data_IF_424086935164
#
_entry.id   IF_424086935164
#
_cell.length_a   1.000
_cell.length_b   1.000
_cell.length_c   1.000
_cell.angle_alpha   90.00
_cell.angle_beta   90.00
_cell.angle_gamma   90.00
#
_symmetry.space_group_name_H-M   'P 1'
#
loop_
_entity.id
_entity.type
_entity.pdbx_description
1 polymer ?
#
# COMPACT_ATOMS: atom_id res chain seq x y z
N UNK A 1 -12.31 2.30 8.95
CA UNK A 1 -12.91 1.58 7.74
C UNK A 1 -12.83 2.96 6.35
N UNK A 2 -12.84 4.21 6.86
CA UNK A 2 -12.72 5.35 5.50
C UNK A 2 -11.69 4.93 4.56
N UNK A 3 -10.24 4.44 5.13
CA UNK A 3 -9.49 4.78 4.52
C UNK A 3 -9.48 3.76 3.18
N UNK A 4 -9.70 3.21 3.46
CA UNK A 4 -9.70 1.06 2.46
C UNK A 4 -11.00 1.42 1.60
N UNK A 5 -12.14 2.57 1.65
CA UNK A 5 -13.45 2.83 1.08
C UNK A 5 -13.00 3.89 0.45
N UNK A 6 -12.00 4.94 0.45
CA UNK A 6 -11.67 6.11 -0.18
C UNK A 6 -10.12 5.16 -1.08
N UNK A 7 -9.68 5.01 -0.87
CA UNK A 7 -8.16 4.03 -2.12
C UNK A 7 -9.17 3.26 -3.02
N UNK A 8 -10.04 2.79 -2.77
CA UNK A 8 -11.41 1.68 -3.60
C UNK A 8 -11.82 2.43 -4.67
N UNK A 9 -12.35 3.35 -4.26
CA UNK A 9 -13.32 4.73 -4.69
C UNK A 9 -12.20 5.73 -6.20
N UNK A 10 -10.89 5.43 -5.44
CA UNK A 10 -9.99 5.89 -6.28
C UNK A 10 -9.91 5.75 -7.45
N UNK A 11 -9.51 4.12 -7.06
CA UNK A 11 -8.77 3.16 -8.10
C UNK A 11 -9.47 2.62 -9.41
N UNK A 12 -10.91 3.04 -8.87
CA UNK A 12 -11.62 2.28 -9.94
C UNK A 12 -13.03 2.84 -9.61
N UNK A 13 -13.04 4.55 -10.36
CA UNK A 13 -14.47 5.66 -10.33
C UNK A 13 -15.45 5.42 -11.32
N UNK A 14 -15.61 4.18 -11.68
CA UNK A 14 -16.61 3.69 -12.59
C UNK A 14 -17.42 2.14 -11.92
N UNK A 15 -16.86 1.66 -10.68
CA UNK A 15 -17.89 0.59 -10.30
C UNK A 15 -18.88 0.53 -9.50
N UNK A 16 -19.42 1.63 -9.00
CA UNK A 16 -20.45 2.14 -8.40
C UNK A 16 -21.50 2.90 -9.46
N UNK A 17 -21.37 3.36 -10.46
CA UNK A 17 -22.44 3.71 -11.61
C UNK A 17 -23.09 2.74 -12.20
N UNK A 18 -24.27 1.44 -11.72
CA UNK A 18 -25.11 0.97 -11.91
C UNK A 18 -25.78 0.43 -11.05
N UNK A 19 -26.06 0.89 -10.22
CA UNK A 19 -27.55 0.96 -8.99
C UNK A 19 -28.15 2.11 -9.05
N UNK A 20 -28.36 2.86 -9.95
CA UNK A 20 -29.61 3.65 -9.69
C UNK A 20 -31.29 3.70 -11.16
N UNK A 21 -31.89 2.51 -10.74
CA UNK A 21 -33.18 3.50 -10.67
C UNK A 21 -34.58 2.12 -10.22
N UNK A 22 -34.65 1.80 -9.33
CA UNK A 22 -36.31 1.93 -8.72
C UNK A 22 -36.01 2.28 -7.05
N UNK A 23 -36.10 2.66 -6.44
CA UNK A 23 -36.67 3.38 -5.29
C UNK A 23 -38.28 3.00 -5.15
N UNK A 24 -38.77 1.97 -4.67
CA UNK A 24 -40.28 1.85 -3.93
C UNK A 24 -39.90 2.48 -2.50
N UNK A 25 -40.95 3.54 -2.92
CA UNK A 25 -40.91 4.35 -1.00
C UNK A 25 -41.58 3.41 -0.06
N UNK A 26 -40.92 2.55 0.64
CA UNK A 26 -41.69 1.90 2.30
C UNK A 26 -41.13 3.19 3.13
N UNK A 27 -42.65 3.78 3.52
CA UNK A 27 -43.25 5.02 4.17
C UNK A 27 -42.85 4.04 5.98
N UNK A 28 -41.99 4.24 6.36
CA UNK A 28 -42.12 4.09 8.16
C UNK A 28 -42.00 5.44 8.56
N UNK A 29 -42.67 5.26 9.83
CA UNK A 29 -43.20 6.61 10.91
C UNK A 29 -41.85 6.95 11.24
N UNK A 30 -41.79 7.83 11.88
CA UNK A 30 -41.69 8.53 13.80
C UNK A 30 -41.02 8.34 14.38
N UNK A 31 -39.58 9.24 14.49
CA UNK A 31 -39.52 9.78 15.82
C UNK A 31 -38.26 10.64 15.63
N UNK A 32 -38.33 11.73 16.36
CA UNK A 32 -37.01 12.45 17.35
C UNK A 32 -36.20 12.90 16.79
N UNK A 33 -35.75 14.05 16.54
CA UNK A 33 -34.74 15.34 16.79
C UNK A 33 -33.44 14.53 17.29
N UNK A 34 -32.39 15.17 17.10
CA UNK A 34 -31.75 15.36 17.99
C UNK A 34 -29.92 16.00 17.61
N UNK A 35 -29.76 17.58 17.14
CA UNK A 35 -28.76 17.85 17.54
C UNK A 35 -27.66 18.15 16.66
N UNK A 36 -27.20 19.30 15.92
CA UNK A 36 -26.03 19.55 15.40
C UNK A 36 -24.95 20.06 16.48
N UNK A 37 -23.77 19.75 16.34
CA UNK A 37 -22.69 20.30 17.16
C UNK A 37 -21.35 20.47 16.32
N UNK A 38 -21.76 21.84 15.42
CA UNK A 38 -20.46 22.77 15.01
C UNK A 38 -19.38 22.39 16.20
N UNK A 39 -18.05 22.20 15.92
CA UNK A 39 -16.88 23.24 16.66
C UNK A 39 -16.15 23.17 16.04
N UNK A 40 -15.44 24.56 16.24
CA UNK A 40 -14.73 25.88 15.37
C UNK A 40 -13.19 25.02 16.14
N UNK A 41 -12.59 25.55 15.13
CA UNK A 41 -11.04 26.22 15.20
C UNK A 41 -10.46 25.77 16.35
N UNK A 42 -9.14 25.36 15.71
CA UNK A 42 -7.80 25.11 16.24
C UNK A 42 -6.23 25.48 15.52
N UNK A 43 -6.19 26.40 15.16
CA UNK A 43 -5.06 27.14 14.80
C UNK A 43 -3.94 26.71 15.74
N UNK A 44 -3.19 26.08 15.22
CA UNK A 44 -1.36 26.17 15.78
C UNK A 44 -0.48 26.75 14.94
N UNK A 45 0.27 27.76 15.03
CA UNK A 45 1.49 28.65 14.22
C UNK A 45 2.85 27.59 14.77
N UNK A 46 3.60 28.02 13.80
CA UNK A 46 5.12 27.82 14.20
C UNK A 46 6.26 27.27 14.86
N UNK A 47 7.00 26.83 14.76
CA UNK A 47 8.51 26.89 14.86
C UNK A 47 9.25 26.45 14.41
N UNK A 48 9.72 27.56 13.57
CA UNK A 48 11.17 27.38 13.00
C UNK A 48 12.20 26.72 13.71
N UNK A 49 13.23 25.66 13.57
CA UNK A 49 14.47 25.18 14.19
C UNK A 49 15.19 25.62 13.22
N UNK A 50 16.15 26.17 12.67
CA UNK A 50 17.78 26.72 11.91
C UNK A 50 18.86 25.75 12.09
N UNK A 51 19.61 25.93 11.46
CA UNK A 51 21.09 25.76 11.47
C UNK A 51 21.65 24.18 11.82
N UNK A 52 22.97 24.08 10.58
CA UNK A 52 23.56 23.12 10.59
C UNK A 52 23.98 22.26 8.93
N UNK A 53 24.72 23.20 8.48
CA UNK A 53 25.38 22.99 7.15
C UNK A 53 26.83 22.14 7.80
N UNK A 54 27.50 21.28 7.35
CA UNK A 54 28.51 20.54 7.86
C UNK A 54 29.14 20.53 6.24
N UNK A 55 30.08 20.79 5.71
CA UNK A 55 30.84 20.19 4.59
C UNK A 55 31.79 19.69 4.29
N UNK A 56 31.58 18.73 4.11
CA UNK A 56 33.03 17.51 4.55
C UNK A 56 33.68 17.75 2.84
N UNK A 57 34.86 17.57 2.62
CA UNK A 57 35.87 17.41 1.52
C UNK A 57 35.88 16.18 0.72
N UNK A 58 36.59 16.66 -0.55
CA UNK A 58 36.11 14.99 -1.83
C UNK A 58 37.76 14.45 -1.69
N UNK A 59 37.73 13.06 -1.73
CA UNK A 59 37.86 12.19 -2.86
C UNK A 59 38.02 10.66 -2.27
N UNK A 60 38.33 9.65 -2.90
CA UNK A 60 39.06 9.57 -4.52
C UNK A 60 37.78 8.83 -5.57
N UNK A 61 37.86 8.42 -6.55
CA UNK A 61 37.67 7.41 -7.08
C UNK A 61 37.73 6.13 -7.27
N UNK A 62 37.04 4.61 -7.51
CA UNK A 62 37.42 4.05 -7.67
C UNK A 62 37.12 2.64 -6.87
N UNK A 63 35.67 1.86 -7.45
CA UNK A 63 35.73 0.87 -6.96
C UNK A 63 33.97 0.44 -8.23
N UNK A 64 34.36 -0.34 -9.01
CA UNK A 64 33.49 -0.58 -9.69
C UNK A 64 32.56 -2.08 -9.06
N UNK A 65 31.88 -1.73 -8.15
CA UNK A 65 31.19 -2.60 -7.83
C UNK A 65 29.74 -3.54 -8.67
N UNK A 66 30.66 -5.19 -8.72
CA UNK A 66 29.54 -5.69 -9.24
C UNK A 66 28.03 -5.13 -8.47
N UNK A 67 27.22 -4.86 -9.32
CA UNK A 67 25.79 -4.32 -9.31
C UNK A 67 25.12 -5.81 -8.19
N UNK A 68 25.43 -5.78 -6.61
CA UNK A 68 24.96 -6.16 -5.49
C UNK A 68 23.10 -5.87 -5.69
N UNK A 69 21.94 -6.98 -5.56
CA UNK A 69 20.42 -7.01 -5.82
C UNK A 69 19.85 -5.88 -4.78
N UNK A 70 20.02 -4.69 -5.28
CA UNK A 70 19.66 -3.48 -4.64
C UNK A 70 18.79 -3.47 -3.04
N UNK A 71 19.45 -3.29 -1.69
CA UNK A 71 19.09 -3.19 -0.73
C UNK A 71 18.50 -1.75 -0.68
N UNK A 72 16.62 -1.82 -1.22
CA UNK A 72 15.92 -0.97 -1.50
C UNK A 72 15.05 -0.60 -0.45
N UNK A 73 15.40 -0.61 1.06
CA UNK A 73 14.24 -0.15 2.23
C UNK A 73 14.34 1.18 2.55
N UNK A 74 13.33 1.59 1.58
CA UNK A 74 12.58 3.07 1.20
C UNK A 74 13.49 4.33 0.47
N UNK A 75 14.96 3.74 0.54
CA UNK A 75 16.23 4.24 0.45
C UNK A 75 15.52 6.42 0.50
N UNK A 76 15.34 6.90 -0.46
CA UNK A 76 15.26 8.68 0.01
C UNK A 76 13.70 8.90 0.24
N UNK A 77 12.51 8.20 0.39
CA UNK A 77 11.51 7.82 0.95
C UNK A 77 11.11 8.19 2.46
N UNK A 78 10.78 9.34 2.69
CA UNK A 78 10.15 9.00 3.98
C UNK A 78 8.94 9.33 4.37
N UNK A 79 8.22 8.95 5.35
CA UNK A 79 6.84 8.77 5.95
C UNK A 79 6.09 9.95 5.92
N UNK A 80 5.52 10.66 5.53
CA UNK A 80 4.69 12.52 5.45
C UNK A 80 5.81 12.88 4.88
N UNK A 81 6.92 12.81 4.22
CA UNK A 81 7.39 14.08 3.18
C UNK A 81 6.47 14.17 2.04
N UNK A 82 6.67 15.16 1.41
CA UNK A 82 5.87 16.03 0.10
C UNK A 82 5.75 14.55 -0.91
N UNK A 83 4.49 14.23 -1.36
CA UNK A 83 3.95 13.13 -2.26
C UNK A 83 3.99 11.85 -1.91
N UNK A 84 4.83 11.54 -0.27
CA UNK A 84 4.53 10.02 0.49
C UNK A 84 3.43 9.72 1.47
N UNK A 85 2.54 8.83 1.14
CA UNK A 85 1.54 8.96 1.46
C UNK A 85 2.16 7.85 2.68
N UNK A 86 3.03 6.92 2.50
CA UNK A 86 3.72 5.79 3.93
C UNK A 86 4.71 5.10 3.05
N UNK A 87 5.19 5.30 4.11
CA UNK A 87 6.65 4.43 3.82
C UNK A 87 6.93 3.40 5.13
N UNK A 88 7.44 1.93 4.44
CA UNK A 88 7.41 1.12 5.65
C UNK A 88 9.13 0.67 5.48
N UNK A 89 9.59 0.92 6.09
CA UNK A 89 10.87 1.11 6.09
C UNK A 89 11.82 -0.01 7.11
N UNK A 90 11.39 0.07 8.48
CA UNK A 90 11.99 -0.08 9.36
C UNK A 90 10.72 -1.24 10.03
N UNK A 91 9.99 -1.66 9.52
CA UNK A 91 8.56 -2.68 9.97
C UNK A 91 10.05 -4.22 9.89
N UNK A 92 9.22 -5.19 11.09
CA UNK A 92 9.67 -6.25 10.65
C UNK A 92 8.58 -7.41 9.36
N UNK A 93 8.18 -7.04 8.45
CA UNK A 93 7.72 -7.48 7.58
C UNK A 93 8.79 -7.84 6.36
N UNK A 94 9.00 -8.99 5.73
CA UNK A 94 9.50 -8.65 4.47
C UNK A 94 8.45 -9.61 3.48
N UNK A 95 8.81 -9.16 2.39
CA UNK A 95 7.86 -9.71 1.06
C UNK A 95 8.76 -10.18 0.07
N UNK A 96 8.70 -11.11 -0.49
CA UNK A 96 9.46 -11.62 -1.71
C UNK A 96 8.02 -11.63 -2.31
N UNK A 97 8.14 -11.24 -3.97
CA UNK A 97 7.36 -11.47 -4.98
C UNK A 97 8.03 -11.77 -5.76
N UNK A 98 7.73 -12.35 -7.29
CA UNK A 98 7.93 -13.10 -8.46
C UNK A 98 6.93 -12.23 -9.51
N UNK A 99 7.23 -11.67 -10.39
CA UNK A 99 6.66 -11.15 -11.14
C UNK A 99 7.32 -11.39 -12.77
N UNK A 100 7.08 -11.98 -13.98
CA UNK A 100 7.36 -12.26 -15.06
C UNK A 100 8.55 -12.73 -15.24
N UNK A 101 8.88 -13.17 -14.50
CA UNK A 101 9.96 -13.90 -13.86
C UNK A 101 11.22 -13.62 -13.29
N UNK A 102 11.15 -11.14 -12.98
CA UNK A 102 11.92 -11.44 -12.18
C UNK A 102 11.19 -11.14 -10.30
N UNK A 103 12.38 -11.61 -9.68
CA UNK A 103 12.12 -11.37 -7.75
C UNK A 103 12.30 -9.93 -7.54
N UNK A 104 11.13 -9.57 -6.60
CA UNK A 104 11.77 -8.34 -5.78
C UNK A 104 11.48 -8.85 -4.52
N UNK A 105 12.32 -8.10 -3.85
CA UNK A 105 12.73 -7.97 -2.08
C UNK A 105 12.52 -7.28 -1.72
N UNK A 106 11.23 -6.68 -0.92
CA UNK A 106 11.14 -5.78 0.34
C UNK A 106 10.99 -5.75 1.51
N UNK A 107 12.03 -5.12 2.21
CA UNK A 107 11.82 -5.35 3.77
C UNK A 107 11.12 -4.07 4.35
N UNK A 108 11.46 -4.06 5.78
CA UNK A 108 10.96 -3.08 6.27
C UNK A 108 9.17 -2.76 6.56
N UNK A 109 8.67 -3.90 6.26
CA UNK A 109 6.88 -4.24 5.92
C UNK A 109 6.27 -4.28 7.11
N UNK A 110 5.18 -4.03 7.50
CA UNK A 110 4.26 -4.20 8.30
C UNK A 110 3.57 -5.71 8.68
N UNK A 111 3.11 -6.40 8.92
CA UNK A 111 1.82 -7.14 9.43
C UNK A 111 1.07 -6.67 9.85
N UNK A 112 -0.03 -6.61 9.95
CA UNK A 112 -1.65 -6.12 10.80
C UNK A 112 -2.63 -6.87 11.16
N UNK A 113 -2.65 -7.37 12.28
CA UNK A 113 -4.14 -8.13 11.99
C UNK A 113 -5.54 -7.14 13.34
N UNK A 114 -6.00 -7.05 12.16
CA UNK A 114 -7.78 -6.37 12.71
C UNK A 114 -8.92 -6.66 12.68
N UNK A 115 -9.87 -6.40 13.32
CA UNK A 115 -11.36 -6.84 12.58
C UNK A 115 -11.52 -7.82 11.92
N UNK A 116 -11.18 -9.32 11.78
CA UNK A 116 -11.13 -10.16 11.19
C UNK A 116 -10.23 -10.44 9.88
N UNK A 117 -9.66 -9.05 9.73
CA UNK A 117 -8.48 -9.22 8.64
C UNK A 117 -6.97 -9.27 8.87
N UNK A 118 -6.06 -9.45 7.65
CA UNK A 118 -4.57 -9.33 8.08
C UNK A 118 -4.34 -8.64 6.87
N UNK A 119 -3.79 -7.92 7.08
CA UNK A 119 -3.03 -6.46 6.19
C UNK A 119 -1.37 -6.65 6.23
N UNK A 120 -0.98 -7.24 5.11
CA UNK A 120 0.29 -6.82 4.58
C UNK A 120 0.40 -5.47 3.82
N UNK A 121 1.36 -4.56 4.24
CA UNK A 121 2.34 -3.98 2.99
C UNK A 121 3.59 -3.39 3.58
N UNK A 122 4.11 -3.45 2.53
CA UNK A 122 6.13 -3.51 2.35
C UNK A 122 6.44 -2.70 1.26
N UNK A 123 7.25 -1.88 1.31
CA UNK A 123 7.67 -0.71 0.28
C UNK A 123 7.35 0.75 1.02
N UNK A 124 7.03 1.59 -0.27
CA UNK A 124 6.36 2.88 0.30
C UNK A 124 5.79 3.36 -1.11
N UNK A 125 4.27 4.00 -0.47
CA UNK A 125 3.18 4.14 -1.21
C UNK A 125 3.36 5.65 -1.23
N UNK A 126 3.15 6.23 -2.17
CA UNK A 126 2.98 7.57 -2.89
C UNK A 126 1.78 8.51 -3.11
N UNK A 127 1.04 9.63 -2.98
CA UNK A 127 0.29 9.78 -3.61
C UNK A 127 0.01 10.13 -4.94
N UNK A 128 -1.13 9.78 -5.89
CA UNK A 128 -1.68 9.77 -6.87
C UNK A 128 -1.31 10.93 -7.70
N UNK A 129 -0.77 12.35 -6.99
CA UNK A 129 -0.46 13.83 -7.75
C UNK A 129 0.92 13.16 -7.50
N UNK A 130 1.71 12.51 -7.00
CA UNK A 130 2.84 12.18 -7.36
C UNK A 130 3.90 12.10 -8.53
N UNK A 131 4.61 12.47 -9.34
CA UNK A 131 5.08 12.68 -10.71
C UNK A 131 6.35 11.99 -10.85
N UNK A 132 6.90 11.16 -9.57
CA UNK A 132 8.09 10.56 -9.13
C UNK A 132 8.17 9.18 -9.87
N UNK A 133 8.81 8.92 -10.45
CA UNK A 133 8.71 6.87 -10.31
C UNK A 133 7.91 6.43 -9.24
N UNK A 134 7.08 5.65 -9.44
CA UNK A 134 6.77 5.36 -8.22
C UNK A 134 7.47 3.73 -7.73
N UNK A 135 8.04 3.95 -6.49
CA UNK A 135 8.92 2.95 -5.86
C UNK A 135 8.20 2.02 -5.64
N UNK A 136 8.80 0.79 -4.97
CA UNK A 136 8.40 -0.76 -4.89
C UNK A 136 7.35 -0.45 -4.04
N UNK A 137 6.30 -1.06 -3.87
CA UNK A 137 5.40 -1.37 -3.41
C UNK A 137 4.51 -2.86 -3.10
N UNK A 138 4.47 -2.95 -1.99
CA UNK A 138 3.18 -4.46 -2.03
C UNK A 138 2.19 -4.02 -0.98
N UNK A 139 1.34 -4.39 -1.11
CA UNK A 139 -0.35 -4.24 0.16
C UNK A 139 -1.11 -5.46 -0.50
N UNK A 140 -1.25 -6.34 1.01
CA UNK A 140 -2.32 -7.22 0.57
C UNK A 140 -3.24 -7.48 1.69
N UNK A 141 -4.72 -7.21 1.52
CA UNK A 141 -5.95 -7.29 2.47
C UNK A 141 -6.32 -8.77 2.54
N UNK A 142 -5.84 -9.52 2.85
CA UNK A 142 -6.85 -11.01 3.51
C UNK A 142 -8.27 -10.62 4.42
N UNK A 143 -9.43 -11.12 3.86
CA UNK A 143 -10.24 -11.81 4.69
C UNK A 143 -10.51 -12.69 5.69
N UNK A 144 -9.22 -13.21 5.92
CA UNK A 144 -9.14 -14.04 6.96
C UNK A 144 -8.25 -13.95 7.65
N UNK A 145 -7.63 -14.05 8.79
CA UNK A 145 -6.76 -14.14 9.84
C UNK A 145 -5.56 -14.74 9.70
N UNK A 146 -5.91 -16.28 9.51
CA UNK A 146 -4.83 -17.35 9.70
C UNK A 146 -5.70 -18.35 8.90
N UNK A 147 -5.10 -19.15 8.03
CA UNK A 147 -5.26 -20.28 6.98
C UNK A 147 -5.80 -19.69 5.62
N UNK A 148 -5.73 -20.40 4.73
CA UNK A 148 -6.19 -20.50 3.11
C UNK A 148 -6.64 -19.38 3.03
N UNK A 149 -7.06 -18.66 2.01
CA UNK A 149 -8.14 -17.88 1.42
C UNK A 149 -7.79 -17.34 -0.08
N UNK A 150 -9.22 -17.21 -0.78
CA UNK A 150 -9.23 -16.71 -2.11
C UNK A 150 -9.74 -15.14 -2.09
N UNK A 151 -9.34 -14.65 -3.33
CA UNK A 151 -9.61 -13.10 -3.66
C UNK A 151 -9.41 -12.33 -2.19
N UNK A 152 -7.76 -12.40 -1.99
CA UNK A 152 -7.71 -11.07 -1.17
C UNK A 152 -7.37 -9.88 -2.28
N UNK A 153 -7.62 -9.27 -1.43
CA UNK A 153 -7.16 -7.67 -2.42
C UNK A 153 -5.59 -7.37 -2.39
N UNK A 154 -4.84 -7.93 -3.64
CA UNK A 154 -3.96 -7.35 -3.26
C UNK A 154 -3.03 -6.38 -4.83
N UNK A 155 -2.29 -5.71 -3.96
CA UNK A 155 -1.54 -4.58 -5.23
C UNK A 155 -0.68 -4.53 -5.47
N UNK A 156 0.47 -4.09 -5.72
CA UNK A 156 1.76 -4.14 -5.95
C UNK A 156 2.52 -3.11 -6.85
N UNK A 157 3.33 -2.58 -6.69
CA UNK A 157 3.79 -1.61 -7.86
C UNK A 157 5.36 -2.02 -7.49
N UNK A 158 5.57 -2.77 -8.31
CA UNK A 158 7.18 -3.31 -8.63
C UNK A 158 7.94 -3.14 -10.13
N UNK A 159 9.08 -2.23 -9.85
CA UNK A 159 9.67 -1.73 -11.42
C UNK A 159 9.20 -0.68 -12.26
N UNK A 160 8.50 0.04 -11.15
CA UNK A 160 7.92 1.34 -12.02
C UNK A 160 6.48 0.61 -12.40
N UNK A 161 6.09 -0.48 -12.20
CA UNK A 161 4.53 -1.23 -13.30
C UNK A 161 3.90 -0.96 -12.06
N UNK A 162 2.57 -1.11 -12.41
CA UNK A 162 1.50 -1.21 -11.14
C UNK A 162 0.71 -2.54 -11.72
N UNK A 163 0.13 -3.51 -10.99
CA UNK A 163 -0.34 -4.61 -10.65
C UNK A 163 -1.29 -4.75 -9.61
N UNK A 164 -2.44 -4.96 -10.54
CA UNK A 164 -3.87 -5.85 -9.77
C UNK A 164 -4.30 -7.20 -10.04
N UNK A 165 -4.37 -7.58 -8.87
CA UNK A 165 -4.99 -8.63 -8.59
C UNK A 165 -5.91 -9.52 -8.14
N UNK A 166 -6.95 -8.93 -9.20
CA UNK A 166 -8.64 -9.29 -8.34
C UNK A 166 -8.92 -11.17 -8.19
N UNK A 167 -8.05 -11.99 -8.72
CA UNK A 167 -8.37 -13.17 -8.54
C UNK A 167 -6.75 -13.63 -7.99
N UNK A 168 -7.08 -14.13 -6.56
CA UNK A 168 -5.91 -14.77 -6.39
C UNK A 168 -6.08 -15.49 -5.12
N UNK A 169 -5.21 -16.88 -5.05
CA UNK A 169 -5.42 -17.78 -3.55
C UNK A 169 -4.02 -17.37 -2.83
N UNK A 170 -4.27 -18.11 -2.00
CA UNK A 170 -3.03 -18.07 -0.65
C UNK A 170 -3.28 -18.30 1.01
N UNK A 171 -2.49 -18.32 1.97
CA UNK A 171 -2.53 -18.34 3.12
C UNK A 171 -1.68 -16.93 3.94
N UNK A 172 -2.44 -16.74 5.05
CA UNK A 172 -2.22 -16.04 6.09
C UNK A 172 -1.75 -16.93 7.39
N UNK A 173 -0.54 -15.87 8.25
CA UNK A 173 -0.62 -16.34 9.25
C UNK A 173 -0.23 -15.02 10.20
N UNK A 174 0.01 -15.40 11.72
CA UNK A 174 0.48 -14.25 12.32
C UNK A 174 2.61 -14.01 12.14
N UNK A 175 2.66 -15.12 11.66
CA UNK A 175 4.21 -15.56 11.31
C UNK A 175 4.49 -15.20 9.73
N UNK A 176 3.33 -14.81 9.00
CA UNK A 176 3.84 -15.03 7.47
C UNK A 176 2.92 -15.68 6.69
N UNK A 177 3.26 -15.92 5.39
CA UNK A 177 2.09 -16.40 4.43
C UNK A 177 2.92 -16.14 3.18
N UNK A 178 1.69 -17.18 2.24
CA UNK A 178 2.42 -16.89 0.42
C UNK A 178 0.87 -16.73 -0.49
N UNK A 179 1.43 -16.32 -1.46
CA UNK A 179 0.10 -15.89 -2.57
C UNK A 179 0.50 -16.36 -3.55
N UNK A 180 -0.50 -16.07 -4.50
CA UNK A 180 -0.56 -16.51 -6.15
C UNK A 180 -1.88 -15.96 -6.91
N UNK A 181 -1.53 -15.61 -7.79
CA UNK A 181 -2.43 -15.22 -8.77
C UNK A 181 -2.43 -14.39 -9.73
N UNK A 182 -2.72 -14.03 -10.66
CA UNK A 182 -3.24 -13.56 -11.93
C UNK A 182 -2.96 -12.03 -11.79
N UNK A 183 -2.27 -10.73 -12.47
CA UNK A 183 -2.34 -9.34 -12.79
C UNK A 183 -2.79 -9.12 -13.92
N UNK A 184 -3.41 -7.92 -13.95
CA UNK A 184 -3.85 -7.50 -15.06
C UNK A 184 -2.66 -6.30 -14.95
N UNK A 185 -2.08 -5.91 -16.15
CA UNK A 185 -1.02 -4.87 -16.40
C UNK A 185 -2.17 -3.92 -17.50
N UNK A 186 -1.66 -3.03 -17.13
CA UNK A 186 -2.67 -1.08 -17.88
C UNK A 186 -2.14 -1.69 -19.60
N UNK A 187 -2.76 -2.21 -20.34
CA UNK A 187 -2.10 -2.32 -21.80
C UNK A 187 -1.86 -3.67 -21.75
N UNK A 188 -1.33 -4.57 -21.12
CA UNK A 188 -0.20 -5.77 -21.55
C UNK A 188 -1.48 -7.12 -21.09
N UNK A 189 -1.01 -8.06 -21.56
CA UNK A 189 -1.23 -9.65 -21.18
C UNK A 189 -1.40 -9.74 -19.61
N UNK A 190 -1.93 -10.74 -19.09
CA UNK A 190 -1.79 -11.02 -17.59
C UNK A 190 -0.91 -12.00 -17.42
N UNK A 191 -0.36 -11.55 -16.27
CA UNK A 191 1.14 -11.85 -15.97
C UNK A 191 0.79 -12.51 -14.77
N UNK A 192 1.54 -14.09 -14.47
CA UNK A 192 1.58 -14.80 -13.42
C UNK A 192 2.22 -13.51 -12.39
N UNK A 193 1.74 -13.79 -10.85
CA UNK A 193 2.54 -13.08 -9.48
C UNK A 193 2.61 -14.06 -9.04
N UNK A 194 3.66 -14.34 -8.31
CA UNK A 194 3.64 -15.09 -6.84
C UNK A 194 4.03 -14.80 -5.68
N UNK A 195 4.02 -14.66 -4.46
CA UNK A 195 4.60 -14.32 -3.50
C UNK A 195 4.37 -15.07 -2.17
N UNK A 196 5.75 -14.85 -1.59
CA UNK A 196 5.61 -15.08 0.28
C UNK A 196 6.06 -13.90 1.29
N UNK A 197 5.89 -14.34 2.29
CA UNK A 197 6.00 -12.77 3.08
C UNK A 197 6.11 -13.48 4.93
N UNK A 198 7.29 -13.08 5.55
CA UNK A 198 7.18 -13.26 7.25
C UNK A 198 6.80 -12.36 7.31
N UNK A 199 6.44 -12.55 9.12
CA UNK A 199 6.14 -11.68 9.34
C UNK A 199 7.12 -11.89 11.13
N UNK A 200 7.63 -10.42 11.78
CA UNK A 200 8.10 -10.98 13.33
C UNK A 200 7.82 -9.86 14.04
#
# INVERSE_FOLDING_TARGET
MRIVQRWLNKIWPGACHAATKRLVCFRLGGYAMSAVRSFCVGVVALALVACGREEAPPNPAGATSSAAPSEHTCGAFTRGAEGVLNAFCDGTATVTVTVAGEQHVLRGGSCLISMSLFTLNAGVLLDTSDTRPPPDYVGLVSPVQDGPFTNAVLSASLGGRSYLLAQNTGEVSAAGGRFAGMATVEGGEPVQVTGSFTCQ
#
